data_IF_244715490954
#
_entry.id   IF_244715490954
#
_cell.length_a   1.000
_cell.length_b   1.000
_cell.length_c   1.000
_cell.angle_alpha   90.00
_cell.angle_beta   90.00
_cell.angle_gamma   90.00
#
_symmetry.space_group_name_H-M   'P 1'
#
loop_
_entity.id
_entity.type
_entity.pdbx_description
1 polymer ?
#
# COMPACT_ATOMS: atom_id res chain seq x y z
N UNK A 1 -36.18 0.96 -41.09
CA UNK A 1 -34.83 1.29 -40.64
C UNK A 1 -34.36 -0.75 -40.77
N UNK A 2 -32.73 -0.64 -41.61
CA UNK A 2 -32.08 -1.65 -41.36
C UNK A 2 -31.01 -1.46 -40.85
N UNK A 3 -31.20 -2.73 -39.86
CA UNK A 3 -29.69 -3.00 -38.98
C UNK A 3 -28.80 -3.03 -39.89
N UNK A 4 -26.75 -2.16 -39.74
CA UNK A 4 -26.09 -2.10 -40.23
C UNK A 4 -25.53 -3.58 -39.74
N UNK A 5 -25.36 -3.91 -38.43
CA UNK A 5 -24.43 -4.98 -37.81
C UNK A 5 -24.96 -6.13 -37.21
N UNK A 6 -26.42 -6.67 -37.86
CA UNK A 6 -27.11 -7.57 -37.32
C UNK A 6 -26.48 -9.10 -36.87
N UNK A 7 -25.38 -9.00 -37.10
CA UNK A 7 -24.31 -10.58 -36.03
C UNK A 7 -24.20 -9.86 -34.50
N UNK A 8 -24.60 -8.74 -34.25
CA UNK A 8 -24.32 -8.14 -33.06
C UNK A 8 -25.47 -8.65 -31.80
N UNK A 9 -25.29 -9.21 -30.77
CA UNK A 9 -26.19 -9.30 -29.70
C UNK A 9 -27.29 -8.29 -29.46
N UNK A 10 -28.52 -8.57 -29.43
CA UNK A 10 -29.04 -7.49 -28.95
C UNK A 10 -28.95 -7.48 -26.39
N UNK A 11 -29.76 -6.38 -26.69
CA UNK A 11 -29.66 -6.28 -24.72
C UNK A 11 -31.02 -6.05 -24.79
N UNK A 12 -30.74 -6.71 -23.83
CA UNK A 12 -32.22 -7.32 -22.89
C UNK A 12 -32.09 -6.23 -21.90
N UNK A 13 -33.77 -5.40 -21.94
CA UNK A 13 -34.06 -4.46 -20.92
C UNK A 13 -35.38 -4.79 -20.00
N UNK A 14 -35.35 -3.99 -19.13
CA UNK A 14 -37.00 -4.40 -18.28
C UNK A 14 -36.71 -5.07 -16.97
N UNK A 15 -37.58 -5.98 -17.05
CA UNK A 15 -37.37 -7.09 -15.96
C UNK A 15 -36.94 -8.70 -16.75
N UNK A 16 -36.04 -9.05 -16.21
CA UNK A 16 -35.16 -10.42 -16.60
C UNK A 16 -36.19 -11.51 -16.92
N UNK A 17 -37.44 -11.27 -16.92
CA UNK A 17 -38.07 -12.26 -16.82
C UNK A 17 -39.12 -12.08 -18.40
N UNK A 18 -38.93 -10.87 -18.67
CA UNK A 18 -40.06 -10.32 -19.73
C UNK A 18 -38.57 -10.26 -21.06
N UNK A 19 -39.12 -10.61 -22.21
CA UNK A 19 -38.89 -10.79 -23.73
C UNK A 19 -38.19 -9.14 -24.58
N UNK A 20 -37.80 -8.40 -23.81
CA UNK A 20 -37.39 -6.99 -24.20
C UNK A 20 -35.84 -6.92 -24.89
N UNK A 21 -36.13 -6.78 -25.88
CA UNK A 21 -34.58 -7.17 -26.72
C UNK A 21 -34.18 -5.88 -27.57
N UNK A 22 -33.02 -5.12 -27.24
CA UNK A 22 -32.70 -3.64 -28.23
C UNK A 22 -31.87 -4.34 -28.41
N UNK A 23 -31.40 -3.93 -30.03
CA UNK A 23 -30.16 -3.65 -31.11
C UNK A 23 -29.44 -2.62 -29.87
N UNK A 24 -28.05 -2.80 -29.66
CA UNK A 24 -27.27 -1.87 -29.46
C UNK A 24 -27.15 -0.52 -30.76
N UNK A 25 -27.45 -0.49 -31.66
CA UNK A 25 -27.34 0.17 -32.86
C UNK A 25 -28.23 1.84 -32.79
N UNK A 26 -29.38 1.19 -31.55
CA UNK A 26 -30.70 1.78 -31.66
C UNK A 26 -30.89 2.29 -30.02
N UNK A 27 -29.60 2.11 -29.29
CA UNK A 27 -29.30 2.69 -28.01
C UNK A 27 -28.68 3.21 -27.28
N UNK A 28 -28.76 4.20 -26.52
CA UNK A 28 -27.54 5.20 -26.17
C UNK A 28 -27.35 4.85 -24.62
N UNK A 29 -25.98 4.72 -24.02
CA UNK A 29 -25.92 5.30 -22.31
C UNK A 29 -26.44 6.46 -22.17
N UNK A 30 -27.05 6.44 -21.28
CA UNK A 30 -27.99 7.30 -20.74
C UNK A 30 -27.37 8.53 -20.05
N UNK A 31 -26.83 9.59 -19.87
CA UNK A 31 -26.23 10.07 -19.19
C UNK A 31 -25.96 10.83 -17.75
N UNK A 32 -24.87 10.97 -16.91
CA UNK A 32 -25.31 11.38 -15.39
C UNK A 32 -24.77 9.62 -14.51
N UNK A 33 -24.50 8.79 -15.53
CA UNK A 33 -24.40 7.24 -14.56
C UNK A 33 -22.77 7.04 -14.25
N UNK A 34 -23.02 7.12 -12.40
CA UNK A 34 -21.88 6.85 -12.14
C UNK A 34 -21.33 5.33 -12.03
N UNK A 35 -20.16 5.27 -12.67
CA UNK A 35 -19.27 3.97 -12.65
C UNK A 35 -19.01 3.28 -11.58
N UNK A 36 -19.58 2.43 -10.88
CA UNK A 36 -19.56 1.62 -9.48
C UNK A 36 -18.45 0.52 -9.79
N UNK A 37 -17.94 0.05 -10.87
CA UNK A 37 -17.02 -1.19 -11.08
C UNK A 37 -15.54 -0.11 -10.76
N UNK A 38 -14.54 -1.22 -10.29
CA UNK A 38 -13.77 -1.22 -9.89
C UNK A 38 -12.70 -0.44 -11.36
N UNK A 39 -12.11 0.79 -11.42
CA UNK A 39 -11.34 1.24 -12.85
C UNK A 39 -9.93 0.61 -12.89
N UNK A 40 -9.71 0.14 -14.36
CA UNK A 40 -8.14 -0.24 -14.29
C UNK A 40 -7.10 0.18 -13.71
N UNK A 41 -5.98 -0.02 -13.57
CA UNK A 41 -4.88 1.03 -13.20
C UNK A 41 -4.37 1.87 -13.50
N UNK A 42 -4.34 1.84 -15.05
CA UNK A 42 -4.42 2.91 -16.09
C UNK A 42 -5.57 3.79 -16.08
N UNK A 43 -6.92 3.22 -15.74
CA UNK A 43 -7.55 4.53 -15.60
C UNK A 43 -7.67 5.49 -14.63
N UNK A 44 -6.87 4.49 -13.29
CA UNK A 44 -7.08 4.99 -12.00
C UNK A 44 -5.67 6.29 -11.82
N UNK A 45 -4.96 6.07 -12.49
CA UNK A 45 -3.42 6.58 -12.80
C UNK A 45 -3.89 7.94 -13.55
N UNK A 46 -4.84 7.64 -14.59
CA UNK A 46 -5.19 8.92 -15.26
C UNK A 46 -6.08 9.66 -14.18
N UNK A 47 -6.97 8.97 -13.46
CA UNK A 47 -7.70 9.88 -12.34
C UNK A 47 -7.09 10.67 -12.15
N UNK A 48 -6.12 9.66 -11.20
CA UNK A 48 -5.32 11.03 -10.22
C UNK A 48 -4.61 11.96 -10.52
N UNK A 49 -4.07 11.64 -12.06
CA UNK A 49 -3.37 13.06 -12.60
C UNK A 49 -4.31 14.02 -12.82
N UNK A 50 -5.97 13.67 -13.05
CA UNK A 50 -6.43 14.60 -13.47
C UNK A 50 -7.11 15.23 -12.51
N UNK A 51 -6.80 14.94 -11.40
CA UNK A 51 -7.82 15.14 -10.03
C UNK A 51 -6.73 15.82 -8.52
N UNK A 52 -5.59 14.87 -8.68
CA UNK A 52 -4.26 15.68 -7.82
C UNK A 52 -3.99 17.23 -8.28
N UNK A 53 -4.38 17.74 -6.97
CA UNK A 53 -3.99 19.30 -6.97
C UNK A 53 -3.29 19.78 -5.97
N UNK A 54 -2.33 20.94 -5.74
CA UNK A 54 -1.88 21.25 -4.75
C UNK A 54 -2.65 21.92 -3.88
N UNK A 55 -2.43 22.03 -2.30
CA UNK A 55 -3.38 22.88 -1.57
C UNK A 55 -3.84 24.33 -2.02
N UNK A 56 -2.86 25.08 -1.99
CA UNK A 56 -3.05 26.40 -2.96
C UNK A 56 -3.95 26.28 -4.35
N UNK A 57 -3.52 25.40 -4.98
CA UNK A 57 -4.32 25.10 -6.36
C UNK A 57 -6.11 24.72 -5.72
N UNK A 58 -5.97 24.10 -4.85
CA UNK A 58 -7.36 23.23 -4.31
C UNK A 58 -8.24 24.40 -3.33
N UNK A 59 -7.70 25.80 -3.01
CA UNK A 59 -8.25 26.58 -2.50
C UNK A 59 -8.82 27.57 -3.56
N UNK A 60 -7.93 27.59 -4.11
CA UNK A 60 -8.44 28.43 -5.68
C UNK A 60 -9.52 27.72 -6.23
N UNK A 61 -9.45 26.30 -6.38
CA UNK A 61 -10.44 25.68 -7.18
C UNK A 61 -11.81 25.79 -6.41
N UNK A 62 -11.87 25.50 -5.34
CA UNK A 62 -13.05 25.69 -4.24
C UNK A 62 -14.10 27.30 -3.86
N UNK A 63 -12.39 28.08 -4.04
CA UNK A 63 -13.17 29.45 -4.15
C UNK A 63 -13.60 29.98 -5.61
N UNK A 64 -13.53 29.52 -6.23
CA UNK A 64 -13.93 30.00 -7.87
C UNK A 64 -15.09 28.98 -8.22
N UNK A 65 -15.54 27.97 -7.60
CA UNK A 65 -16.53 26.93 -7.67
C UNK A 65 -17.80 27.58 -6.74
N UNK A 66 -17.53 27.91 -5.77
CA UNK A 66 -18.44 28.79 -4.51
C UNK A 66 -18.35 30.15 -5.14
N UNK A 67 -17.74 30.95 -5.82
CA UNK A 67 -18.25 32.00 -6.90
C UNK A 67 -18.75 31.72 -7.63
N UNK A 68 -18.90 30.67 -8.76
CA UNK A 68 -19.67 30.15 -9.88
C UNK A 68 -21.37 29.42 -9.36
N UNK A 69 -21.28 29.17 -8.16
CA UNK A 69 -22.71 28.44 -8.32
C UNK A 69 -23.62 29.55 -7.35
N UNK A 70 -23.03 30.61 -7.23
CA UNK A 70 -23.87 31.85 -6.56
C UNK A 70 -25.04 31.41 -5.58
N UNK A 71 -24.83 31.29 -4.40
CA UNK A 71 -25.99 30.48 -3.60
C UNK A 71 -26.51 31.53 -3.45
N UNK A 72 -26.41 32.64 -3.25
CA UNK A 72 -27.28 33.79 -2.46
C UNK A 72 -28.46 34.43 -3.38
N UNK A 73 -28.24 33.81 -5.06
CA UNK A 73 -29.37 33.83 -5.71
C UNK A 73 -30.20 32.89 -5.70
N UNK A 74 -29.70 31.49 -5.20
CA UNK A 74 -30.79 30.57 -4.90
C UNK A 74 -32.12 30.79 -4.34
N UNK A 75 -33.25 30.56 -5.22
CA UNK A 75 -34.56 31.48 -4.34
C UNK A 75 -35.05 30.33 -3.36
N UNK A 76 -34.87 28.82 -3.53
CA UNK A 76 -35.16 28.41 -2.30
C UNK A 76 -34.27 28.80 -0.93
N UNK A 77 -33.04 29.11 -1.09
CA UNK A 77 -31.87 29.51 -0.06
C UNK A 77 -32.61 31.05 0.78
N UNK A 78 -32.92 31.80 0.01
CA UNK A 78 -33.58 32.65 -0.06
C UNK A 78 -35.12 32.38 0.42
N UNK A 79 -35.77 31.46 0.24
CA UNK A 79 -37.04 31.57 1.02
C UNK A 79 -36.81 30.95 2.68
N UNK A 80 -35.98 30.57 2.81
CA UNK A 80 -35.81 29.60 4.11
C UNK A 80 -34.60 30.32 4.77
N UNK A 81 -34.48 31.90 4.35
CA UNK A 81 -33.59 33.03 4.91
C UNK A 81 -32.39 32.59 4.98
N UNK A 82 -31.62 31.77 3.99
CA UNK A 82 -30.36 31.60 4.15
C UNK A 82 -29.24 31.97 3.87
N UNK A 83 -28.41 33.00 4.07
CA UNK A 83 -27.24 33.37 3.54
C UNK A 83 -25.84 32.73 3.08
N UNK A 84 -25.49 32.55 2.79
CA UNK A 84 -24.19 31.29 2.53
C UNK A 84 -22.91 32.78 2.17
N UNK A 85 -22.17 32.89 3.23
CA UNK A 85 -21.00 33.76 2.70
C UNK A 85 -19.72 33.02 1.69
N UNK A 86 -19.11 33.27 0.44
CA UNK A 86 -18.48 32.67 -0.09
C UNK A 86 -16.78 33.11 0.16
N UNK A 87 -16.81 33.57 1.03
CA UNK A 87 -15.07 33.37 1.83
C UNK A 87 -14.81 32.34 2.36
N UNK A 88 -13.69 31.49 2.76
CA UNK A 88 -13.62 30.54 3.76
C UNK A 88 -13.58 31.39 5.03
N UNK A 89 -13.70 30.20 5.51
CA UNK A 89 -14.05 30.66 6.74
C UNK A 89 -12.13 30.67 7.49
N UNK A 90 -11.54 31.65 8.39
CA UNK A 90 -10.80 32.19 9.12
C UNK A 90 -10.62 31.47 10.51
N UNK A 91 -9.77 30.32 10.48
CA UNK A 91 -9.52 29.33 11.70
C UNK A 91 -8.39 29.60 12.13
N UNK A 92 -7.67 30.26 13.62
CA UNK A 92 -6.40 30.51 14.06
C UNK A 92 -6.19 28.91 14.55
N UNK A 93 -5.28 28.51 13.59
CA UNK A 93 -4.38 27.55 14.26
C UNK A 93 -3.14 27.59 14.55
N UNK A 94 -2.26 25.96 15.57
CA UNK A 94 -0.76 26.43 16.37
C UNK A 94 -0.60 25.34 15.71
N UNK A 95 0.67 25.55 15.57
CA UNK A 95 2.17 24.64 15.18
C UNK A 95 2.59 24.10 16.65
N UNK A 96 2.38 22.56 16.84
CA UNK A 96 2.85 22.10 17.93
C UNK A 96 4.20 21.79 17.64
N UNK A 97 5.48 22.23 19.08
CA UNK A 97 6.80 22.08 18.53
C UNK A 97 6.74 20.48 18.84
N UNK A 98 7.47 19.80 17.73
CA UNK A 98 8.04 18.36 17.51
C UNK A 98 8.45 17.80 18.54
N UNK A 99 8.14 17.16 19.23
CA UNK A 99 9.00 16.04 20.62
C UNK A 99 10.24 15.77 19.98
N UNK A 100 11.24 15.86 20.88
CA UNK A 100 12.39 14.94 20.69
C UNK A 100 12.39 13.63 20.93
N UNK A 101 12.76 12.78 19.93
CA UNK A 101 12.90 11.40 20.03
C UNK A 101 14.07 10.50 20.58
N UNK A 102 14.40 9.80 21.40
CA UNK A 102 14.90 9.65 22.30
C UNK A 102 15.86 8.06 21.55
N UNK A 103 16.82 7.72 21.05
CA UNK A 103 17.07 6.65 20.64
C UNK A 103 18.36 5.94 21.77
N UNK A 104 18.63 4.73 21.64
CA UNK A 104 19.23 3.79 22.66
C UNK A 104 20.81 3.78 22.15
N UNK A 105 21.24 2.51 22.37
CA UNK A 105 22.85 2.77 22.07
C UNK A 105 23.74 3.11 22.89
N UNK A 106 25.15 3.32 22.73
CA UNK A 106 26.14 3.94 23.25
C UNK A 106 25.74 5.45 23.68
N UNK A 107 25.88 5.90 22.51
CA UNK A 107 25.40 7.10 22.61
C UNK A 107 24.44 8.02 22.93
N UNK A 108 23.25 7.32 22.82
CA UNK A 108 21.57 7.77 23.62
C UNK A 108 21.39 9.00 22.91
N UNK A 109 21.62 8.70 21.44
CA UNK A 109 21.03 10.06 20.52
C UNK A 109 19.73 10.62 20.60
N UNK A 110 20.02 11.63 20.35
CA UNK A 110 18.01 12.13 19.67
C UNK A 110 18.24 12.67 18.40
N UNK A 111 16.62 12.45 18.08
CA UNK A 111 16.50 13.08 16.69
C UNK A 111 15.28 13.98 17.09
N UNK A 112 15.44 15.49 16.31
CA UNK A 112 14.19 16.42 16.37
C UNK A 112 13.86 16.18 14.94
N UNK A 113 12.54 15.93 14.76
CA UNK A 113 11.62 15.90 13.91
C UNK A 113 11.33 17.55 12.91
N UNK A 114 11.75 17.58 11.58
CA UNK A 114 11.83 18.66 10.78
C UNK A 114 10.49 18.46 9.63
N UNK A 115 9.59 19.57 9.66
CA UNK A 115 8.49 19.26 8.92
C UNK A 115 7.74 17.57 9.06
N UNK A 116 7.70 16.95 10.51
CA UNK A 116 6.93 15.93 10.17
C UNK A 116 7.90 14.56 9.94
N UNK A 117 9.35 14.76 9.83
CA UNK A 117 10.05 13.89 9.22
C UNK A 117 11.41 13.72 10.09
N UNK A 118 11.65 12.18 10.32
CA UNK A 118 12.89 12.50 10.91
C UNK A 118 14.06 11.11 10.57
N UNK A 119 15.11 10.98 10.65
CA UNK A 119 16.28 10.39 10.26
C UNK A 119 16.91 9.14 11.42
N UNK A 120 17.20 7.65 11.20
CA UNK A 120 17.64 6.73 11.95
C UNK A 120 19.41 7.26 11.54
N UNK A 121 20.18 7.47 10.07
CA UNK A 121 21.24 7.43 9.99
C UNK A 121 22.14 7.71 11.55
N UNK A 122 23.03 7.07 12.00
CA UNK A 122 23.81 6.47 12.95
C UNK A 122 23.10 6.85 13.91
N UNK A 123 21.82 6.26 14.36
CA UNK A 123 21.45 5.92 15.36
C UNK A 123 20.66 4.51 15.77
N UNK A 124 21.07 4.19 16.80
CA UNK A 124 20.48 2.64 17.32
C UNK A 124 18.84 2.69 17.96
N UNK A 125 18.50 1.68 17.81
CA UNK A 125 16.58 1.53 18.54
C UNK A 125 17.17 1.65 19.82
N UNK A 126 16.05 2.30 20.64
CA UNK A 126 16.24 2.91 22.23
C UNK A 126 16.49 1.24 22.66
N UNK A 127 15.96 0.38 22.37
CA UNK A 127 15.45 -1.42 22.80
C UNK A 127 16.07 -2.21 21.74
N UNK A 128 17.30 -2.46 21.57
CA UNK A 128 17.56 -3.31 20.25
C UNK A 128 17.26 -4.71 20.75
N UNK A 129 16.78 -5.85 20.24
CA UNK A 129 16.83 -7.00 20.06
C UNK A 129 17.75 -7.75 19.23
N UNK A 130 18.73 -8.95 19.94
CA UNK A 130 19.44 -9.50 19.59
C UNK A 130 18.59 -10.66 18.40
N UNK A 131 18.76 -11.03 17.56
CA UNK A 131 18.24 -12.43 16.63
C UNK A 131 19.19 -13.19 16.17
N UNK A 132 19.22 -14.31 16.89
CA UNK A 132 20.26 -15.62 16.93
C UNK A 132 19.58 -16.17 16.19
N UNK A 133 17.99 -16.75 16.20
CA UNK A 133 17.79 -18.42 15.24
C UNK A 133 16.66 -17.09 14.58
N UNK A 134 17.02 -17.70 13.11
CA UNK A 134 16.32 -16.92 11.98
C UNK A 134 16.85 -17.64 10.93
N UNK A 135 15.58 -17.70 9.92
CA UNK A 135 15.24 -18.51 8.65
C UNK A 135 14.91 -17.98 7.46
N UNK A 136 14.81 -18.15 6.36
CA UNK A 136 14.65 -17.53 5.13
C UNK A 136 14.00 -18.58 4.31
N UNK A 137 12.31 -18.39 3.70
CA UNK A 137 11.59 -19.04 3.05
C UNK A 137 11.49 -18.10 1.86
N UNK A 138 11.82 -18.71 0.64
CA UNK A 138 12.07 -18.18 -0.72
C UNK A 138 10.86 -18.49 -1.57
N UNK A 139 9.24 -17.97 -1.96
CA UNK A 139 8.34 -18.31 -2.89
C UNK A 139 8.67 -17.78 -3.84
N UNK A 140 9.79 -17.25 -4.27
CA UNK A 140 9.78 -16.73 -5.79
C UNK A 140 11.13 -18.27 -6.45
N UNK A 141 10.95 -18.04 -7.34
CA UNK A 141 11.61 -19.00 -8.11
C UNK A 141 13.43 -18.68 -8.96
N UNK A 142 13.65 -19.77 -8.16
CA UNK A 142 14.89 -19.80 -8.70
C UNK A 142 16.03 -19.23 -9.32
N UNK A 143 15.16 -18.89 -10.47
CA UNK A 143 15.75 -18.59 -11.93
C UNK A 143 15.43 -16.77 -11.77
N UNK A 144 14.57 -16.71 -10.97
CA UNK A 144 14.77 -15.31 -10.40
C UNK A 144 15.43 -14.39 -9.24
N UNK A 145 15.01 -15.21 -8.59
CA UNK A 145 16.37 -14.89 -6.94
C UNK A 145 17.37 -16.04 -6.63
N UNK A 146 18.44 -16.12 -7.53
CA UNK A 146 19.44 -17.16 -7.00
C UNK A 146 19.60 -16.90 -5.47
N UNK A 147 20.36 -18.11 -5.21
CA UNK A 147 21.26 -18.02 -4.12
C UNK A 147 21.91 -17.26 -3.77
N UNK A 148 23.09 -16.38 -4.67
CA UNK A 148 23.65 -15.67 -4.53
C UNK A 148 23.15 -14.25 -3.96
N UNK A 149 21.56 -13.72 -4.41
CA UNK A 149 20.66 -12.73 -4.11
C UNK A 149 20.39 -12.68 -2.93
N UNK A 150 20.27 -14.01 -2.14
CA UNK A 150 19.87 -14.30 -1.11
C UNK A 150 20.92 -14.37 -0.17
N UNK A 151 22.32 -14.52 -0.69
CA UNK A 151 23.14 -14.21 0.38
C UNK A 151 23.90 -12.66 0.42
N UNK A 152 23.60 -12.20 -0.70
CA UNK A 152 23.14 -10.74 -0.55
C UNK A 152 22.66 -9.56 0.23
N UNK A 153 21.61 -10.29 -0.22
CA UNK A 153 20.30 -9.65 0.64
C UNK A 153 20.86 -9.97 2.53
N UNK A 154 21.23 -11.27 2.81
CA UNK A 154 21.38 -11.82 4.26
C UNK A 154 22.37 -10.74 4.65
N UNK A 155 23.78 -10.49 4.17
CA UNK A 155 24.53 -9.94 4.34
C UNK A 155 24.47 -8.39 4.77
N UNK A 156 23.60 -7.49 4.07
CA UNK A 156 23.21 -6.17 3.57
C UNK A 156 22.41 -5.97 4.73
N UNK A 157 21.12 -6.90 4.93
CA UNK A 157 19.94 -6.75 6.09
C UNK A 157 20.95 -7.32 7.65
N UNK A 158 22.26 -7.63 7.90
CA UNK A 158 23.03 -8.22 8.82
C UNK A 158 23.71 -6.57 9.13
N UNK A 159 24.19 -6.35 7.77
CA UNK A 159 24.63 -4.96 8.32
C UNK A 159 23.70 -4.01 8.52
N UNK A 160 22.84 -3.32 8.09
CA UNK A 160 21.70 -2.46 8.41
C UNK A 160 21.27 -2.74 10.10
N UNK A 161 20.69 -3.66 10.18
CA UNK A 161 20.11 -4.06 11.43
C UNK A 161 21.31 -4.25 12.48
N UNK A 162 22.52 -4.29 12.63
CA UNK A 162 23.41 -4.34 13.37
C UNK A 162 24.29 -2.50 13.60
N UNK A 163 24.14 -1.89 12.47
CA UNK A 163 24.10 -0.55 12.43
C UNK A 163 23.21 0.16 13.10
N UNK A 164 21.60 -0.31 13.24
CA UNK A 164 20.52 -0.28 13.65
C UNK A 164 20.25 -0.32 15.17
N UNK A 165 21.37 -1.31 15.83
CA UNK A 165 21.13 -2.13 17.39
C UNK A 165 20.68 -2.81 17.18
N UNK A 166 19.92 -3.70 16.71
CA UNK A 166 19.30 -4.93 16.37
C UNK A 166 20.28 -6.01 15.61
N UNK A 167 21.16 -6.18 15.70
CA UNK A 167 21.94 -7.23 15.56
C UNK A 167 20.99 -8.66 15.13
N UNK A 168 21.61 -9.02 13.58
CA UNK A 168 21.34 -10.61 13.43
C UNK A 168 22.50 -11.07 13.11
N UNK A 169 22.57 -11.96 14.26
CA UNK A 169 23.98 -13.01 14.13
C UNK A 169 23.75 -13.83 13.35
N UNK A 170 25.03 -14.49 12.82
CA UNK A 170 24.93 -15.88 11.96
C UNK A 170 23.64 -16.48 11.04
N UNK A 171 24.39 -16.92 10.05
CA UNK A 171 23.67 -17.72 8.87
C UNK A 171 22.06 -18.17 9.41
N UNK A 172 21.43 -17.89 8.73
CA UNK A 172 19.86 -18.34 8.68
C UNK A 172 19.94 -19.85 9.07
N UNK A 173 19.29 -20.25 9.91
CA UNK A 173 19.58 -21.85 10.49
C UNK A 173 18.37 -22.13 9.18
N UNK A 174 18.03 -21.95 8.53
CA UNK A 174 17.19 -22.67 6.94
C UNK A 174 17.27 -21.76 6.34
N UNK A 175 17.23 -21.48 4.74
CA UNK A 175 17.20 -21.20 3.94
C UNK A 175 16.81 -22.43 2.41
N UNK A 176 15.23 -21.85 2.21
CA UNK A 176 15.15 -22.90 0.91
C UNK A 176 14.02 -22.06 0.11
N UNK A 177 13.96 -22.48 -0.96
CA UNK A 177 12.53 -22.54 -1.88
C UNK A 177 11.87 -23.35 -2.04
N UNK A 178 10.87 -23.22 -2.30
CA UNK A 178 9.15 -23.61 -2.06
C UNK A 178 8.55 -22.36 -3.52
N UNK A 179 7.71 -23.42 -3.93
CA UNK A 179 6.44 -23.32 -5.14
C UNK A 179 5.21 -23.35 -4.49
N UNK A 180 4.42 -22.58 -4.57
CA UNK A 180 2.94 -22.68 -4.65
C UNK A 180 2.67 -22.41 -3.06
N UNK A 181 0.97 -21.68 -2.77
CA UNK A 181 0.74 -21.43 -1.24
C UNK A 181 0.23 -22.74 -0.61
N UNK A 182 0.15 -24.10 -1.07
CA UNK A 182 -0.16 -25.27 -0.49
C UNK A 182 1.21 -25.62 0.47
N UNK A 183 2.51 -24.92 0.01
CA UNK A 183 3.83 -25.46 0.57
C UNK A 183 4.27 -24.45 1.84
N UNK A 184 3.05 -23.45 2.29
CA UNK A 184 3.41 -22.24 3.44
C UNK A 184 3.18 -23.37 4.52
N UNK A 185 1.97 -24.05 4.79
CA UNK A 185 1.76 -24.41 5.72
C UNK A 185 2.85 -25.55 6.72
N UNK A 186 2.76 -26.09 5.77
CA UNK A 186 4.37 -27.24 5.81
C UNK A 186 5.07 -26.84 6.40
N UNK A 187 5.76 -25.83 5.58
CA UNK A 187 7.21 -25.18 5.92
C UNK A 187 7.06 -24.32 7.25
N UNK A 188 5.85 -24.04 7.57
CA UNK A 188 6.02 -23.02 8.89
C UNK A 188 6.10 -24.03 9.95
N UNK A 189 5.42 -25.19 9.99
CA UNK A 189 4.78 -25.91 10.74
C UNK A 189 6.11 -26.73 11.00
N UNK A 190 7.27 -26.96 10.22
CA UNK A 190 8.18 -27.56 10.20
C UNK A 190 9.43 -26.76 10.82
N UNK A 191 9.33 -25.36 10.69
CA UNK A 191 10.20 -24.59 11.15
C UNK A 191 9.60 -24.16 12.80
N UNK A 192 8.74 -24.44 12.71
CA UNK A 192 8.35 -24.23 14.21
C UNK A 192 8.66 -25.87 15.16
N UNK A 193 8.36 -26.77 14.86
CA UNK A 193 8.78 -27.93 15.10
C UNK A 193 10.30 -28.17 15.80
N UNK A 194 11.03 -27.12 14.33
CA UNK A 194 12.57 -27.88 14.14
C UNK A 194 12.72 -27.08 14.69
N UNK A 195 13.08 -25.95 14.62
CA UNK A 195 13.66 -24.84 15.31
C UNK A 195 13.21 -23.75 16.97
N UNK A 196 13.14 -25.05 17.92
CA UNK A 196 12.36 -24.22 19.42
C UNK A 196 12.69 -22.76 19.67
N UNK A 197 13.98 -22.35 19.28
CA UNK A 197 14.31 -21.33 19.58
C UNK A 197 14.15 -19.77 18.19
N UNK A 198 13.80 -19.99 17.32
CA UNK A 198 13.16 -19.64 16.29
C UNK A 198 12.69 -18.06 16.82
N UNK A 199 13.31 -16.86 16.37
CA UNK A 199 12.84 -15.66 16.55
C UNK A 199 12.04 -14.99 15.44
N UNK A 200 12.56 -15.46 13.81
CA UNK A 200 12.10 -14.82 12.74
C UNK A 200 12.32 -15.74 11.73
N UNK A 201 11.16 -15.49 10.45
CA UNK A 201 11.05 -15.77 9.31
C UNK A 201 11.17 -14.95 8.46
N UNK A 202 12.05 -14.86 7.78
CA UNK A 202 12.05 -13.72 6.28
C UNK A 202 11.59 -14.58 5.13
N UNK A 203 10.40 -14.09 4.55
CA UNK A 203 10.01 -14.56 3.60
C UNK A 203 10.05 -14.15 1.63
N UNK A 204 10.37 -14.57 0.62
CA UNK A 204 10.72 -13.73 -0.28
C UNK A 204 9.62 -14.43 -1.11
N UNK A 205 8.75 -13.10 -1.53
CA UNK A 205 7.67 -13.69 -2.85
C UNK A 205 8.09 -12.84 -3.84
N UNK A 206 7.65 -13.27 -5.05
CA UNK A 206 7.91 -12.58 -6.43
C UNK A 206 6.96 -11.54 -7.12
N UNK A 207 6.42 -11.07 -5.47
CA UNK A 207 5.37 -9.88 -6.43
C UNK A 207 4.10 -10.05 -5.76
N UNK A 208 3.17 -9.55 -6.54
CA UNK A 208 1.47 -9.93 -6.22
C UNK A 208 1.10 -11.42 -6.64
N UNK A 209 1.16 -12.16 -5.42
CA UNK A 209 1.07 -13.41 -5.18
C UNK A 209 -0.08 -13.99 -4.00
N UNK A 210 -1.25 -14.85 -3.91
CA UNK A 210 -2.37 -15.05 -3.37
C UNK A 210 -1.16 -15.94 -2.07
N UNK A 211 -0.16 -16.34 -2.09
CA UNK A 211 0.82 -16.54 -1.21
C UNK A 211 0.17 -16.06 0.17
N UNK A 212 0.27 -14.49 0.15
CA UNK A 212 0.65 -13.39 1.24
C UNK A 212 -1.05 -13.39 1.60
N UNK A 213 -2.10 -13.48 0.85
CA UNK A 213 -3.59 -13.50 1.42
C UNK A 213 -4.41 -14.32 2.28
N UNK A 214 -4.05 -15.51 1.75
CA UNK A 214 -5.15 -16.41 2.94
C UNK A 214 -4.07 -17.35 3.93
N UNK A 215 -3.32 -17.88 3.80
CA UNK A 215 -2.22 -18.64 4.54
C UNK A 215 -1.54 -17.77 5.58
N UNK A 216 -0.77 -17.06 5.42
CA UNK A 216 -0.23 -15.76 6.67
C UNK A 216 -1.25 -15.77 7.26
N UNK A 217 -2.06 -15.07 7.05
CA UNK A 217 -3.16 -14.28 7.83
C UNK A 217 -4.07 -15.35 9.08
N UNK A 218 -3.94 -16.49 8.62
CA UNK A 218 -4.73 -17.55 9.64
C UNK A 218 -4.19 -18.20 10.30
N UNK A 219 -2.97 -18.61 10.11
CA UNK A 219 -1.76 -19.37 10.84
C UNK A 219 -0.89 -18.93 11.56
N UNK A 220 -0.72 -18.02 11.40
CA UNK A 220 0.45 -17.51 11.95
C UNK A 220 0.93 -16.12 12.66
N UNK A 221 -0.71 -15.42 13.34
CA UNK A 221 0.05 -14.04 13.39
C UNK A 221 0.45 -12.94 12.62
N UNK A 222 0.17 -13.38 11.50
CA UNK A 222 1.18 -12.41 10.45
C UNK A 222 0.47 -10.74 10.07
N UNK A 223 0.96 -10.10 11.11
CA UNK A 223 0.52 -8.63 10.69
C UNK A 223 1.18 -7.98 9.54
N UNK A 224 1.07 -6.91 8.81
CA UNK A 224 1.75 -6.35 7.92
C UNK A 224 2.68 -5.76 8.62
N UNK A 225 3.77 -5.35 7.94
CA UNK A 225 5.03 -4.08 8.45
C UNK A 225 4.21 -2.72 7.27
N UNK A 226 3.16 -2.00 7.35
CA UNK A 226 3.09 -0.82 7.12
C UNK A 226 3.44 0.10 8.00
N UNK A 227 4.42 0.73 7.91
CA UNK A 227 4.68 1.87 8.91
C UNK A 227 4.58 2.09 10.38
N UNK A 228 4.18 1.05 11.30
CA UNK A 228 5.20 1.27 13.07
C UNK A 228 4.44 -0.10 13.21
N UNK A 229 5.97 -0.30 13.91
CA UNK A 229 6.33 -1.18 15.10
C UNK A 229 5.10 -1.68 16.00
N UNK A 230 4.80 -2.75 16.11
CA UNK A 230 5.52 -4.09 16.87
C UNK A 230 5.36 -5.65 16.51
N UNK A 231 7.22 -5.76 16.02
CA UNK A 231 7.43 -7.63 16.58
C UNK A 231 6.74 -8.61 15.52
N UNK A 232 7.70 -9.70 15.44
CA UNK A 232 8.20 -10.14 14.24
C UNK A 232 7.80 -11.40 13.43
N UNK A 233 7.49 -11.39 12.20
CA UNK A 233 8.01 -11.84 10.73
C UNK A 233 7.71 -11.18 9.75
N UNK A 234 9.43 -10.88 8.83
CA UNK A 234 9.47 -10.56 7.74
C UNK A 234 9.43 -10.82 6.42
N UNK A 235 7.98 -10.54 5.59
CA UNK A 235 8.32 -10.69 4.47
C UNK A 235 8.88 -9.52 3.51
N UNK A 236 10.16 -10.11 3.08
CA UNK A 236 10.99 -8.90 1.67
C UNK A 236 10.31 -9.22 0.65
N UNK A 237 9.23 -8.15 0.22
CA UNK A 237 8.82 -8.19 -1.49
C UNK A 237 10.44 -7.76 -1.71
N UNK A 238 11.13 -8.14 -2.75
CA UNK A 238 12.37 -7.67 -3.79
C UNK A 238 11.69 -7.27 -4.62
N UNK A 239 11.14 -6.01 -4.78
CA UNK A 239 10.57 -5.13 -5.34
C UNK A 239 11.58 -4.21 -5.71
N UNK A 240 12.90 -4.51 -5.52
CA UNK A 240 13.82 -3.17 -5.69
C UNK A 240 13.16 -2.37 -7.29
N UNK A 241 12.53 -2.02 -7.32
CA UNK A 241 12.77 -0.89 -8.83
C UNK A 241 14.34 -0.56 -9.01
N UNK A 242 14.47 -1.43 -9.81
CA UNK A 242 15.85 -1.20 -10.31
C UNK A 242 16.64 0.19 -11.03
N UNK A 243 16.49 1.15 -10.23
CA UNK A 243 17.25 2.14 -10.36
C UNK A 243 18.70 1.59 -10.86
N UNK A 244 18.67 1.70 -12.01
CA UNK A 244 19.86 1.51 -13.18
C UNK A 244 21.19 2.21 -12.31
N UNK A 245 21.83 1.82 -11.38
CA UNK A 245 23.08 2.34 -12.03
C UNK A 245 23.79 1.82 -12.94
N UNK A 246 24.13 2.45 -13.77
CA UNK A 246 24.78 2.45 -15.12
C UNK A 246 26.29 3.25 -14.38
N UNK A 247 27.66 2.92 -14.53
CA UNK A 247 28.95 3.41 -14.47
C UNK A 247 28.69 4.62 -14.92
#
# INVERSE_FOLDING_TARGET
MQLKYPHLPCLQVGQEQKHTYLPPEVCNIVAGQRCIKKLTDTQTSTMIKATARSAPEREREISNLVRRAEFNADPFAHEFGIAINSAMTEVKGRVLTAPKLLYGGRTKATALPNQGVWDMRGKQFHTGVEVKVWAIACFAQQQHVKENDLRNFTTQLQRISNDAGMPIIGQPCFCKYAVGVDQVEPMFKYLKTTFAALQLVCVVLPGKTPVYGKNFCSAYNVQQMEKRFPLPTYPTQLETRTKKFSI
#
